data_IF_652010609308
#
_entry.id   IF_652010609308
#
_cell.length_a   1.000
_cell.length_b   1.000
_cell.length_c   1.000
_cell.angle_alpha   90.00
_cell.angle_beta   90.00
_cell.angle_gamma   90.00
#
_symmetry.space_group_name_H-M   'P 1'
#
loop_
_entity.id
_entity.type
_entity.pdbx_description
1 polymer ?
#
# COMPACT_ATOMS: atom_id res chain seq x y z
N UNK A 1 5.75 4.43 -11.41
CA UNK A 1 6.40 3.46 -11.56
C UNK A 1 6.76 3.07 -12.79
N UNK A 2 8.36 3.01 -12.98
CA UNK A 2 8.61 2.13 -14.56
C UNK A 2 9.26 0.56 -14.48
N UNK A 3 9.11 -0.16 -14.65
CA UNK A 3 9.39 -1.63 -14.72
C UNK A 3 11.13 -0.89 -15.87
N UNK A 4 11.91 -1.20 -15.51
CA UNK A 4 13.28 -1.26 -16.14
C UNK A 4 14.39 -2.61 -16.18
N UNK A 5 13.81 -3.58 -16.61
CA UNK A 5 14.21 -4.70 -16.98
C UNK A 5 14.54 -5.44 -18.68
N UNK A 6 13.77 -4.07 -19.50
CA UNK A 6 14.18 -3.73 -20.20
C UNK A 6 14.79 -2.07 -20.87
N UNK A 7 16.05 -2.46 -21.76
CA UNK A 7 16.52 -1.26 -22.25
C UNK A 7 17.68 -0.46 -21.11
N UNK A 8 17.70 -1.24 -19.89
CA UNK A 8 18.91 -0.59 -18.86
C UNK A 8 18.32 0.79 -18.24
N UNK A 9 17.29 1.14 -17.99
CA UNK A 9 17.11 2.42 -17.78
C UNK A 9 16.73 3.98 -18.83
N UNK A 10 16.95 3.38 -19.84
CA UNK A 10 17.25 4.38 -20.91
C UNK A 10 15.68 4.84 -21.15
N UNK A 11 14.83 4.21 -21.20
CA UNK A 11 12.91 4.35 -21.06
C UNK A 11 13.21 5.60 -19.99
N UNK A 12 13.10 5.45 -18.90
CA UNK A 12 13.48 6.12 -17.66
C UNK A 12 14.19 7.58 -17.76
N UNK A 13 15.37 7.71 -18.48
CA UNK A 13 15.53 8.42 -18.57
C UNK A 13 15.12 9.73 -19.78
N UNK A 14 14.60 9.14 -20.55
CA UNK A 14 14.12 9.47 -21.70
C UNK A 14 12.80 10.29 -21.12
N UNK A 15 11.99 9.47 -20.04
CA UNK A 15 11.14 10.17 -19.38
C UNK A 15 10.95 10.95 -18.48
N UNK A 16 12.64 11.34 -17.79
CA UNK A 16 12.67 11.88 -17.07
C UNK A 16 13.48 13.35 -17.83
N UNK A 17 13.76 13.40 -18.44
CA UNK A 17 14.01 14.31 -19.43
C UNK A 17 13.09 15.69 -20.38
N UNK A 18 12.03 14.45 -20.68
CA UNK A 18 10.92 14.66 -21.31
C UNK A 18 9.94 15.54 -20.00
N UNK A 19 10.02 15.07 -18.91
CA UNK A 19 8.99 15.64 -17.40
C UNK A 19 9.84 16.87 -17.18
N UNK A 20 11.59 17.33 -17.39
CA UNK A 20 12.08 18.02 -17.13
C UNK A 20 11.65 19.46 -18.26
N UNK A 21 11.89 18.97 -19.82
CA UNK A 21 11.09 20.03 -20.27
C UNK A 21 9.61 20.47 -20.22
N UNK A 22 8.89 19.37 -19.80
CA UNK A 22 7.30 20.22 -19.46
C UNK A 22 6.95 20.66 -18.40
N UNK A 23 8.19 20.61 -17.52
CA UNK A 23 7.80 21.17 -15.78
C UNK A 23 6.90 20.59 -15.29
N UNK A 24 6.95 19.25 -15.58
CA UNK A 24 6.15 18.70 -14.97
C UNK A 24 6.52 18.20 -13.51
N UNK A 25 6.11 17.90 -12.51
CA UNK A 25 6.52 17.95 -11.20
C UNK A 25 5.98 16.08 -10.76
N UNK A 26 6.61 15.51 -11.81
CA UNK A 26 6.17 13.79 -11.44
C UNK A 26 7.21 13.20 -11.21
N UNK A 27 7.40 12.22 -10.27
CA UNK A 27 8.83 11.63 -9.87
C UNK A 27 8.46 10.10 -10.59
N UNK A 28 9.62 9.63 -10.92
CA UNK A 28 9.64 8.38 -11.30
C UNK A 28 10.38 7.31 -10.12
N UNK A 29 9.80 6.57 -10.31
CA UNK A 29 10.22 5.42 -9.63
C UNK A 29 10.91 4.08 -10.37
N UNK A 30 11.57 3.52 -10.40
CA UNK A 30 12.41 2.40 -10.94
C UNK A 30 11.93 0.98 -10.12
N UNK A 31 11.66 0.03 -10.90
CA UNK A 31 11.59 -1.56 -9.88
C UNK A 31 11.59 -2.12 -10.74
N UNK A 32 12.82 -3.31 -10.72
CA UNK A 32 13.05 -4.43 -11.52
C UNK A 32 12.46 -5.91 -11.08
N UNK A 33 11.67 -6.16 -11.98
CA UNK A 33 11.41 -7.50 -11.48
C UNK A 33 12.03 -8.87 -12.04
N UNK A 34 12.50 -9.30 -10.85
CA UNK A 34 13.42 -10.79 -10.79
C UNK A 34 12.37 -11.82 -10.55
N UNK A 35 11.35 -11.72 -10.55
CA UNK A 35 10.70 -12.86 -10.01
C UNK A 35 9.61 -13.39 -11.88
N UNK A 36 8.85 -14.25 -11.84
CA UNK A 36 8.24 -14.42 -12.54
C UNK A 36 7.19 -13.75 -13.21
N UNK A 37 6.50 -13.43 -14.09
CA UNK A 37 5.50 -12.53 -13.74
C UNK A 37 3.88 -12.83 -13.77
N UNK A 38 3.61 -14.33 -13.73
CA UNK A 38 2.57 -14.48 -13.12
C UNK A 38 2.53 -14.97 -11.75
N UNK A 39 3.60 -15.15 -11.20
CA UNK A 39 4.07 -14.98 -10.04
C UNK A 39 3.49 -13.97 -9.20
N UNK A 40 4.52 -13.10 -9.98
CA UNK A 40 4.17 -11.70 -9.34
C UNK A 40 2.94 -10.90 -9.45
N UNK A 41 2.15 -11.17 -10.26
CA UNK A 41 0.38 -10.68 -10.46
C UNK A 41 0.13 -11.28 -9.51
N UNK A 42 -0.26 -12.65 -9.55
CA UNK A 42 -1.04 -13.49 -8.50
C UNK A 42 -0.38 -13.06 -6.95
N UNK A 43 0.39 -12.95 -6.70
CA UNK A 43 1.11 -12.69 -5.32
C UNK A 43 0.45 -11.61 -4.76
N UNK A 44 0.80 -10.38 -6.19
CA UNK A 44 0.49 -8.96 -5.75
C UNK A 44 -1.21 -8.81 -5.62
N UNK A 45 -2.06 -9.61 -6.06
CA UNK A 45 -3.58 -9.79 -6.14
C UNK A 45 -4.27 -10.36 -5.48
N UNK A 46 -3.92 -11.58 -5.17
CA UNK A 46 -4.07 -12.71 -4.43
C UNK A 46 -4.78 -12.24 -3.23
N UNK A 47 -4.25 -11.56 -2.22
CA UNK A 47 -3.97 -11.07 -0.83
C UNK A 47 -5.24 -9.88 -0.82
N UNK A 48 -5.20 -9.23 -1.83
CA UNK A 48 -5.99 -7.80 -1.92
C UNK A 48 -7.14 -8.40 -2.08
N UNK A 49 -7.77 -8.97 -3.55
CA UNK A 49 -8.50 -9.64 -3.64
C UNK A 49 -9.45 -10.55 -2.33
N UNK A 50 -8.79 -11.07 -1.94
CA UNK A 50 -9.11 -12.28 -0.63
C UNK A 50 -9.87 -11.56 0.67
N UNK A 51 -9.26 -10.11 0.67
CA UNK A 51 -9.60 -9.67 1.78
C UNK A 51 -10.61 -8.57 1.37
N UNK A 52 -10.70 -8.47 0.09
CA UNK A 52 -11.58 -7.42 -0.43
C UNK A 52 -11.68 -6.06 -0.48
N UNK A 53 -10.34 -5.79 -0.79
CA UNK A 53 -9.67 -4.29 -0.45
C UNK A 53 -9.33 -3.83 -1.88
N UNK A 54 -9.88 -4.41 -2.83
CA UNK A 54 -10.29 -3.68 -4.10
C UNK A 54 -11.38 -3.21 -4.53
N UNK A 55 -11.34 -2.14 -4.79
CA UNK A 55 -13.03 -1.63 -4.74
C UNK A 55 -12.53 -0.65 -6.39
N UNK A 56 -13.81 -1.51 -7.16
CA UNK A 56 -13.73 -0.64 -8.63
C UNK A 56 -14.53 -0.54 -8.73
N UNK A 57 -14.60 1.18 -9.30
CA UNK A 57 -16.04 1.91 -9.80
C UNK A 57 -16.39 1.34 -11.16
N UNK A 58 -17.64 1.58 -11.43
CA UNK A 58 -18.49 0.72 -12.40
C UNK A 58 -18.23 1.24 -13.58
N UNK A 59 -17.99 2.79 -13.82
CA UNK A 59 -17.33 3.06 -15.04
C UNK A 59 -16.15 2.49 -15.36
N UNK A 60 -15.11 1.82 -14.29
CA UNK A 60 -13.96 1.26 -15.30
C UNK A 60 -14.54 -0.15 -15.42
N UNK A 61 -15.09 -0.54 -15.44
CA UNK A 61 -15.26 -2.00 -16.19
C UNK A 61 -16.03 -1.27 -17.44
N UNK A 62 -16.88 -0.59 -17.33
CA UNK A 62 -17.67 -0.09 -18.69
C UNK A 62 -16.65 0.39 -19.72
N UNK A 63 -15.52 0.74 -19.07
CA UNK A 63 -14.61 1.99 -19.96
C UNK A 63 -13.32 0.19 -20.18
N UNK A 64 -13.49 -0.58 -20.16
CA UNK A 64 -12.44 -2.05 -20.10
C UNK A 64 -12.95 -2.32 -21.17
N UNK A 65 -14.74 -2.69 -21.10
CA UNK A 65 -15.12 -3.29 -22.37
C UNK A 65 -15.36 -2.84 -23.16
N UNK A 66 -15.36 -0.94 -23.47
CA UNK A 66 -15.47 -0.42 -24.56
C UNK A 66 -13.75 -0.46 -24.77
N UNK A 67 -13.08 -0.71 -24.51
CA UNK A 67 -11.61 -0.32 -24.66
C UNK A 67 -11.21 -0.26 -25.78
N UNK A 68 -11.34 -1.32 -26.71
CA UNK A 68 -10.57 -1.98 -27.92
C UNK A 68 -11.87 -2.18 -29.09
N UNK A 69 -12.34 -0.89 -29.48
CA UNK A 69 -13.36 -0.84 -30.49
C UNK A 69 -13.56 -1.96 -31.81
N UNK A 70 -12.05 -1.30 -32.07
CA UNK A 70 -11.44 -1.98 -33.38
C UNK A 70 -11.43 -3.54 -33.58
N UNK A 71 -10.82 -3.92 -32.51
CA UNK A 71 -10.13 -5.57 -32.27
C UNK A 71 -11.85 -6.01 -32.98
N UNK A 72 -11.41 -7.44 -33.73
CA UNK A 72 -11.94 -8.36 -33.53
C UNK A 72 -13.13 -8.84 -32.59
N UNK A 73 -14.01 -9.11 -32.14
CA UNK A 73 -14.73 -9.29 -31.18
C UNK A 73 -14.22 -10.44 -30.54
N UNK A 74 -13.79 -11.38 -31.08
CA UNK A 74 -12.35 -12.58 -30.58
C UNK A 74 -11.47 -12.20 -29.83
N UNK A 75 -10.73 -11.18 -30.28
CA UNK A 75 -9.45 -10.58 -30.00
C UNK A 75 -10.08 -9.21 -28.54
N UNK A 76 -10.80 -9.08 -28.75
CA UNK A 76 -11.42 -7.82 -27.65
C UNK A 76 -11.44 -8.67 -26.12
N UNK A 77 -11.95 -9.67 -26.28
CA UNK A 77 -11.82 -10.12 -24.64
C UNK A 77 -10.13 -9.98 -23.84
N UNK A 78 -9.35 -10.67 -24.92
CA UNK A 78 -8.08 -11.07 -24.31
C UNK A 78 -7.13 -9.47 -23.99
N UNK A 79 -7.69 -8.57 -24.45
CA UNK A 79 -7.48 -7.17 -23.87
C UNK A 79 -8.05 -7.01 -22.78
N UNK A 80 -8.98 -7.25 -22.27
CA UNK A 80 -10.01 -6.75 -20.72
C UNK A 80 -9.23 -6.80 -19.82
N UNK A 81 -9.35 -6.09 -18.84
CA UNK A 81 -8.40 -6.10 -17.57
C UNK A 81 -9.11 -7.46 -16.71
N UNK A 82 -10.93 -7.16 -16.91
CA UNK A 82 -11.35 -7.95 -15.85
C UNK A 82 -11.47 -9.81 -16.55
N UNK A 83 -11.33 -9.50 -17.86
CA UNK A 83 -11.45 -10.89 -18.35
C UNK A 83 -9.69 -11.82 -18.35
N UNK A 84 -8.54 -10.92 -18.42
CA UNK A 84 -7.07 -11.37 -17.99
C UNK A 84 -7.52 -11.70 -16.34
N UNK A 85 -7.71 -11.31 -15.18
CA UNK A 85 -7.93 -11.41 -14.00
C UNK A 85 -8.79 -13.07 -13.53
N UNK A 86 -9.73 -13.11 -14.77
CA UNK A 86 -10.50 -14.34 -14.57
C UNK A 86 -9.83 -15.49 -15.60
N UNK A 87 -8.74 -15.33 -15.86
CA UNK A 87 -8.24 -16.55 -16.50
C UNK A 87 -6.22 -16.50 -15.78
N UNK A 88 -6.26 -15.71 -15.47
CA UNK A 88 -4.80 -15.61 -14.55
C UNK A 88 -4.77 -17.01 -13.46
N UNK A 89 -4.10 -17.82 -13.46
CA UNK A 89 -3.27 -18.56 -13.06
C UNK A 89 -1.34 -19.14 -12.91
N UNK A 90 -1.40 -19.74 -12.05
CA UNK A 90 0.56 -20.02 -12.18
C UNK A 90 1.10 -20.48 -13.30
N UNK A 91 0.29 -21.20 -14.29
CA UNK A 91 0.97 -21.57 -15.77
C UNK A 91 1.45 -20.36 -16.34
N UNK A 92 3.01 -20.91 -16.94
CA UNK A 92 3.68 -20.12 -17.99
C UNK A 92 2.46 -19.78 -19.17
N UNK A 93 2.09 -18.28 -19.27
CA UNK A 93 1.34 -18.28 -20.89
C UNK A 93 0.23 -18.27 -20.72
N UNK A 94 -0.34 -18.26 -19.37
CA UNK A 94 -1.95 -18.53 -19.14
C UNK A 94 -3.04 -17.51 -19.95
N UNK A 95 -2.61 -16.22 -19.73
CA UNK A 95 -2.81 -15.46 -20.66
C UNK A 95 -2.03 -14.43 -21.73
N UNK A 96 -2.66 -14.62 -22.65
CA UNK A 96 -2.19 -13.89 -23.47
C UNK A 96 -1.34 -12.62 -23.74
N UNK A 97 -2.37 -11.72 -23.13
CA UNK A 97 -2.15 -10.75 -22.75
C UNK A 97 -2.59 -10.41 -21.88
N UNK A 98 -1.72 -9.94 -20.67
CA UNK A 98 -1.36 -9.56 -19.31
C UNK A 98 -1.22 -8.13 -19.09
N UNK A 99 -1.09 -7.66 -19.85
CA UNK A 99 -0.36 -6.39 -20.16
C UNK A 99 -1.21 -5.27 -19.02
N UNK A 100 -2.23 -5.07 -18.78
CA UNK A 100 -3.26 -3.85 -18.09
C UNK A 100 -3.41 -4.62 -16.46
N UNK A 101 -2.99 -6.28 -16.33
CA UNK A 101 -3.36 -6.56 -15.10
C UNK A 101 -2.00 -7.02 -14.45
N UNK A 102 -0.78 -6.92 -15.32
CA UNK A 102 0.44 -6.76 -14.78
C UNK A 102 0.63 -5.03 -14.46
N UNK A 103 0.24 -4.47 -15.11
CA UNK A 103 0.37 -2.68 -14.80
C UNK A 103 -1.01 -2.81 -13.13
N UNK A 104 -1.57 -3.15 -13.02
CA UNK A 104 -2.85 -3.32 -11.96
C UNK A 104 -1.68 -3.91 -10.37
N UNK A 105 -1.21 -4.97 -11.37
CA UNK A 105 -0.56 -6.02 -9.98
C UNK A 105 0.69 -4.94 -9.24
N UNK A 106 1.20 -4.32 -10.26
CA UNK A 106 2.21 -3.37 -10.32
C UNK A 106 1.87 -2.08 -9.15
N UNK A 107 0.53 -1.41 -9.65
CA UNK A 107 0.25 -0.29 -9.16
C UNK A 107 -0.07 -0.95 -7.29
N UNK A 108 -1.06 -2.38 -7.66
CA UNK A 108 -1.51 -2.60 -5.86
C UNK A 108 -0.31 -2.71 -4.77
N UNK A 109 0.98 -3.55 -5.92
CA UNK A 109 1.97 -3.92 -5.16
C UNK A 109 2.76 -2.18 -4.15
N UNK A 110 2.91 -1.46 -5.40
CA UNK A 110 3.29 -0.09 -4.35
C UNK A 110 2.83 0.62 -3.63
N UNK A 111 1.28 0.71 -3.85
CA UNK A 111 0.60 0.77 -2.85
C UNK A 111 0.34 0.15 -1.26
N UNK A 112 0.87 -0.80 -1.45
CA UNK A 112 0.55 -1.65 -0.75
C UNK A 112 1.70 -1.92 0.36
N UNK A 113 2.92 -1.42 -0.18
CA UNK A 113 4.38 -1.25 0.35
C UNK A 113 4.40 0.08 1.11
N UNK A 114 3.55 1.16 0.30
CA UNK A 114 3.68 2.74 0.73
C UNK A 114 2.92 2.78 1.99
N UNK A 115 1.22 1.89 2.21
CA UNK A 115 1.11 2.02 3.27
C UNK A 115 1.38 0.98 4.32
N UNK A 116 1.82 0.11 4.28
CA UNK A 116 2.65 -0.76 5.13
C UNK A 116 4.44 0.21 6.04
N UNK A 117 5.04 0.99 5.03
CA UNK A 117 5.51 1.83 5.72
C UNK A 117 4.76 2.51 6.55
N UNK A 118 3.92 3.44 6.19
CA UNK A 118 3.22 4.35 6.48
C UNK A 118 3.27 3.90 8.11
N UNK A 119 2.18 3.08 8.07
CA UNK A 119 1.85 2.14 9.17
C UNK A 119 2.47 2.00 10.48
N UNK A 120 4.01 1.56 9.76
CA UNK A 120 4.76 1.04 10.93
C UNK A 120 5.66 2.42 11.46
N UNK A 121 5.75 3.51 10.18
CA UNK A 121 5.94 4.53 11.02
C UNK A 121 4.92 5.13 12.15
N UNK A 122 3.80 5.13 11.70
CA UNK A 122 2.72 5.35 13.00
C UNK A 122 2.66 5.06 13.89
N UNK A 123 3.11 3.66 14.38
CA UNK A 123 2.89 2.38 15.41
C UNK A 123 4.55 3.06 16.04
N UNK A 124 5.88 3.20 15.65
CA UNK A 124 6.72 3.79 15.32
C UNK A 124 6.18 5.55 16.26
N UNK A 125 6.23 6.37 15.99
CA UNK A 125 5.67 6.95 16.74
C UNK A 125 4.94 7.29 17.57
N UNK A 126 3.94 6.79 17.89
CA UNK A 126 3.22 6.28 18.79
C UNK A 126 4.11 5.45 19.91
N UNK A 127 4.79 4.71 19.71
CA UNK A 127 5.72 4.26 20.70
C UNK A 127 6.62 5.33 21.32
N UNK A 128 7.17 6.04 20.56
CA UNK A 128 8.03 7.12 21.11
C UNK A 128 7.47 8.44 21.74
N UNK A 129 6.40 7.95 21.58
CA UNK A 129 5.52 9.14 22.23
C UNK A 129 4.98 8.66 23.64
N UNK A 130 4.37 7.04 23.75
CA UNK A 130 4.29 6.41 25.06
C UNK A 130 5.77 6.47 26.25
N UNK A 131 6.87 5.92 25.28
CA UNK A 131 7.75 6.07 25.95
C UNK A 131 8.21 7.82 26.29
N UNK A 132 8.22 8.57 26.13
CA UNK A 132 8.42 10.10 26.22
C UNK A 132 7.76 10.24 27.64
N UNK A 133 6.16 9.95 27.31
CA UNK A 133 5.31 10.29 28.59
C UNK A 133 5.35 9.14 29.84
N UNK A 134 6.26 8.45 29.64
CA UNK A 134 6.67 7.55 30.71
C UNK A 134 8.01 7.94 31.29
N UNK A 135 8.77 8.44 30.58
CA UNK A 135 10.33 9.18 31.16
C UNK A 135 9.76 10.61 31.78
N UNK A 136 8.55 11.43 30.75
CA UNK A 136 8.12 12.60 32.47
C UNK A 136 7.92 12.02 33.20
N UNK A 137 7.20 11.48 33.16
CA UNK A 137 6.02 10.68 34.61
C UNK A 137 7.45 10.79 35.82
N UNK A 138 8.20 9.45 35.19
CA UNK A 138 9.35 9.16 35.78
C UNK A 138 10.10 10.70 36.26
N UNK A 139 10.23 10.95 35.54
CA UNK A 139 11.21 12.35 36.08
C UNK A 139 10.70 13.09 37.51
N UNK A 140 9.19 13.74 36.80
CA UNK A 140 8.42 14.06 37.65
C UNK A 140 7.97 13.74 38.96
N UNK A 141 7.95 12.14 39.37
CA UNK A 141 7.44 11.58 40.42
C UNK A 141 8.30 10.14 40.24
N UNK A 142 9.65 10.16 40.56
CA UNK A 142 10.50 8.86 40.60
C UNK A 142 9.98 8.00 41.15
N UNK A 143 9.34 7.91 42.44
CA UNK A 143 9.33 6.75 43.57
C UNK A 143 7.47 6.02 43.12
N UNK A 144 6.82 6.89 42.72
CA UNK A 144 5.32 6.29 42.61
C UNK A 144 5.70 5.53 40.99
N UNK A 145 6.32 6.44 40.20
CA UNK A 145 6.29 6.24 38.78
C UNK A 145 6.67 4.79 38.49
N UNK A 146 7.84 4.55 39.51
CA UNK A 146 9.12 3.29 39.50
C UNK A 146 7.89 2.20 39.83
N UNK A 147 7.46 2.34 40.60
CA UNK A 147 6.28 1.28 41.35
C UNK A 147 5.19 1.19 40.51
N UNK A 148 4.35 2.16 39.63
CA UNK A 148 3.61 1.48 39.03
C UNK A 148 3.94 0.62 37.62
N UNK A 149 5.49 1.20 36.94
CA UNK A 149 5.88 0.74 36.14
C UNK A 149 6.33 -0.66 36.26
N UNK A 150 6.81 -0.67 37.90
CA UNK A 150 7.41 -2.42 37.83
C UNK A 150 6.04 -3.47 38.17
N UNK A 151 4.92 -2.96 38.15
CA UNK A 151 3.47 -3.30 38.59
C UNK A 151 2.76 -3.47 37.14
N UNK A 152 3.36 -3.38 35.70
CA UNK A 152 2.65 -3.14 34.78
C UNK A 152 1.49 -2.20 34.38
N UNK A 153 1.59 -1.15 35.26
CA UNK A 153 0.24 -0.16 35.11
C UNK A 153 0.30 0.64 33.65
N UNK A 154 -0.28 0.79 32.99
CA UNK A 154 -0.56 1.74 32.08
C UNK A 154 -1.18 3.25 32.18
N UNK A 155 -0.60 3.87 31.63
CA UNK A 155 -0.61 5.36 31.75
C UNK A 155 -2.10 5.66 32.85
N UNK A 156 -3.29 5.49 32.01
CA UNK A 156 -4.65 5.76 31.93
C UNK A 156 -4.74 4.88 33.92
N UNK A 157 -3.97 3.60 34.43
CA UNK A 157 -4.34 3.13 35.28
C UNK A 157 -3.82 3.91 36.12
N UNK A 158 -2.10 4.52 35.90
CA UNK A 158 -1.39 5.23 36.80
C UNK A 158 -1.67 6.78 37.01
N UNK A 159 -2.65 7.54 35.88
CA UNK A 159 -3.34 8.23 36.45
C UNK A 159 -4.75 8.77 37.03
N UNK A 160 -5.33 7.00 37.33
CA UNK A 160 -6.32 7.00 38.26
C UNK A 160 -6.09 6.74 39.53
N UNK A 161 -4.59 6.30 39.89
CA UNK A 161 -4.33 5.72 41.14
C UNK A 161 -3.84 7.08 41.88
N UNK A 162 -3.17 8.18 41.12
CA UNK A 162 -2.79 9.37 41.78
C UNK A 162 -4.24 10.32 41.45
N UNK A 163 -5.33 9.63 41.33
CA UNK A 163 -6.86 10.91 41.86
C UNK A 163 -6.38 11.72 40.04
N UNK A 164 -5.83 11.91 39.71
CA UNK A 164 -5.86 12.50 38.38
C UNK A 164 -6.91 12.47 37.70
N UNK A 165 -7.94 13.09 37.79
CA UNK A 165 -9.32 12.93 36.78
C UNK A 165 -8.84 12.87 35.55
N UNK A 166 -8.82 11.74 34.95
CA UNK A 166 -9.34 11.83 33.40
C UNK A 166 -10.27 12.03 32.17
N UNK A 167 -10.43 13.46 32.55
CA UNK A 167 -11.88 13.90 32.39
C UNK A 167 -11.86 14.32 30.69
N UNK A 168 -11.60 13.52 30.02
CA UNK A 168 -12.08 13.74 28.75
C UNK A 168 -12.69 12.24 27.88
N UNK A 169 -13.81 12.22 27.15
CA UNK A 169 -14.21 10.99 26.54
C UNK A 169 -13.59 10.93 25.53
N UNK A 170 -13.19 10.01 25.23
CA UNK A 170 -12.56 9.66 23.41
C UNK A 170 -13.34 10.05 22.59
N UNK A 171 -13.12 10.76 21.79
CA UNK A 171 -14.37 10.59 20.51
C UNK A 171 -14.79 9.51 20.40
N UNK A 172 -16.31 9.37 19.91
CA UNK A 172 -16.73 8.07 19.23
C UNK A 172 -16.95 7.72 17.82
N UNK A 173 -16.00 7.41 17.04
CA UNK A 173 -16.47 7.66 15.91
C UNK A 173 -17.31 6.79 15.58
N UNK A 174 -18.45 6.94 14.80
CA UNK A 174 -19.14 6.74 14.04
C UNK A 174 -19.15 6.57 12.80
#
# INVERSE_FOLDING_TARGET
>A
VIETNFGDGIVSELFKKHLQQTKQAIDIEEVRANVRKEDRIIDSLEPILNQHRLVVDKQVINWDYKSNPDAAPELRLMYMLFYQMSRMCREKGAVKHDDRLDCLAQGVKYYTDALSISAQEAINTRKREEWNSLLEDFLENPHTSANHIAMGMDKVQRDKARGVETGKPLPTWV
#
